data_IF_301972572315
#
_entry.id   IF_301972572315
#
_cell.length_a   1.000
_cell.length_b   1.000
_cell.length_c   1.000
_cell.angle_alpha   90.00
_cell.angle_beta   90.00
_cell.angle_gamma   90.00
#
_symmetry.space_group_name_H-M   'P 1'
#
loop_
_entity.id
_entity.type
_entity.pdbx_description
1 polymer ?
#
# COMPACT_ATOMS: atom_id res chain seq x y z
N UNK A 1 18.78 12.32 18.23
CA UNK A 1 18.43 13.63 18.23
C UNK A 1 17.49 13.76 17.23
N UNK A 2 16.36 14.08 17.42
CA UNK A 2 15.49 14.87 16.27
C UNK A 2 16.02 16.22 15.59
N UNK A 3 16.70 16.01 14.04
CA UNK A 3 17.44 17.22 13.76
C UNK A 3 16.29 18.71 13.89
N UNK A 4 14.99 18.98 14.29
CA UNK A 4 14.45 20.06 13.82
C UNK A 4 13.38 19.67 15.12
N UNK A 5 13.54 20.61 16.33
CA UNK A 5 12.12 21.04 17.33
C UNK A 5 10.72 20.94 16.54
N UNK A 6 9.74 20.72 17.31
CA UNK A 6 8.62 21.11 17.42
C UNK A 6 8.38 22.31 16.83
N UNK A 7 8.42 23.48 17.93
CA UNK A 7 8.62 24.98 18.03
C UNK A 7 9.08 25.78 16.10
N UNK A 8 10.52 25.23 15.60
CA UNK A 8 10.99 25.01 14.74
C UNK A 8 9.65 24.77 13.23
N UNK A 9 9.22 23.34 13.21
CA UNK A 9 8.44 22.95 12.56
C UNK A 9 7.15 24.13 12.37
N UNK A 10 6.64 24.70 13.55
CA UNK A 10 5.66 25.20 14.10
C UNK A 10 5.53 26.02 13.21
N UNK A 11 6.67 27.26 13.74
CA UNK A 11 7.30 28.33 12.91
C UNK A 11 7.18 28.44 11.53
N UNK A 12 7.71 27.92 11.01
CA UNK A 12 7.56 27.66 9.46
C UNK A 12 6.90 27.22 8.67
N UNK A 13 5.49 26.49 9.43
CA UNK A 13 4.49 26.15 9.12
C UNK A 13 3.51 27.34 9.10
N UNK A 14 3.59 28.47 9.83
CA UNK A 14 2.43 29.87 10.32
C UNK A 14 3.46 30.71 9.22
N UNK A 15 4.69 30.29 9.27
CA UNK A 15 4.84 31.60 7.74
C UNK A 15 4.80 30.73 6.70
N UNK A 16 4.32 29.93 6.57
CA UNK A 16 3.89 29.51 5.03
C UNK A 16 2.49 29.56 5.00
N UNK A 17 1.67 29.45 5.96
CA UNK A 17 0.30 29.55 6.52
C UNK A 17 0.03 31.10 6.12
N UNK A 18 0.81 32.05 6.78
CA UNK A 18 0.90 33.27 6.65
C UNK A 18 1.19 34.23 4.82
N UNK A 19 1.17 33.17 3.89
CA UNK A 19 1.84 33.63 2.82
C UNK A 19 3.56 34.54 2.75
N UNK A 20 4.04 34.12 3.58
CA UNK A 20 5.49 34.92 3.18
C UNK A 20 6.31 34.31 2.02
N UNK A 21 6.16 33.34 2.08
CA UNK A 21 6.73 32.62 0.81
C UNK A 21 6.52 31.16 0.09
N UNK A 22 6.61 30.78 -0.76
CA UNK A 22 6.80 29.29 -1.20
C UNK A 22 7.83 28.21 -0.19
N UNK A 23 7.89 26.95 -0.82
CA UNK A 23 8.66 26.12 -0.03
C UNK A 23 10.06 26.11 -0.10
N UNK A 24 10.33 27.07 -1.39
CA UNK A 24 11.44 27.21 -1.87
C UNK A 24 12.47 28.40 -1.29
N UNK A 25 11.27 29.36 -0.86
CA UNK A 25 11.52 30.45 0.02
C UNK A 25 12.17 30.33 1.20
N UNK A 26 10.67 29.81 1.94
CA UNK A 26 11.17 29.12 3.61
C UNK A 26 12.25 27.77 3.88
N UNK A 27 13.13 27.39 2.05
CA UNK A 27 13.65 26.24 2.43
C UNK A 27 15.51 27.16 2.70
N UNK A 28 15.48 28.14 1.81
CA UNK A 28 16.60 29.49 1.20
C UNK A 28 16.24 30.24 2.86
N UNK A 29 15.46 30.56 3.71
CA UNK A 29 15.23 31.37 4.82
C UNK A 29 15.69 30.84 6.38
N UNK A 30 15.03 29.31 6.32
CA UNK A 30 15.18 28.95 7.28
C UNK A 30 16.22 27.54 7.49
N UNK A 31 16.60 26.74 6.23
CA UNK A 31 17.52 26.05 6.53
C UNK A 31 17.25 24.69 5.91
N UNK A 32 15.91 24.02 6.39
CA UNK A 32 15.50 22.86 5.77
C UNK A 32 15.27 22.55 4.58
N UNK A 33 15.64 21.49 3.88
CA UNK A 33 14.90 21.33 2.67
C UNK A 33 13.43 21.19 2.14
N UNK A 34 13.42 22.25 0.86
CA UNK A 34 12.00 21.59 0.10
C UNK A 34 11.01 21.16 1.01
N UNK A 35 11.13 19.70 0.31
CA UNK A 35 10.39 18.12 0.64
C UNK A 35 10.10 18.29 1.90
N UNK A 36 11.02 18.73 2.98
CA UNK A 36 10.50 18.17 4.62
C UNK A 36 9.74 19.23 5.20
N UNK A 37 10.05 20.82 4.56
CA UNK A 37 9.03 21.73 4.58
C UNK A 37 7.71 21.63 4.05
N UNK A 38 7.16 20.99 2.70
CA UNK A 38 6.23 20.31 2.49
C UNK A 38 5.23 19.61 3.16
N UNK A 39 6.45 18.35 3.71
CA UNK A 39 5.81 17.23 4.33
C UNK A 39 5.60 17.67 5.68
N UNK A 40 5.78 18.79 6.49
CA UNK A 40 5.41 19.68 7.55
C UNK A 40 3.99 20.07 7.50
N UNK A 41 4.00 20.72 6.24
CA UNK A 41 2.82 21.79 5.77
C UNK A 41 1.64 20.61 5.84
N UNK A 42 2.14 19.30 4.97
CA UNK A 42 0.62 18.89 4.57
C UNK A 42 0.37 18.00 6.02
N UNK A 43 1.31 17.90 6.77
CA UNK A 43 0.81 16.81 7.96
C UNK A 43 0.12 17.85 8.59
N UNK A 44 0.24 19.01 9.01
CA UNK A 44 -0.23 20.74 9.99
C UNK A 44 -1.78 20.36 9.40
N UNK A 45 -2.07 20.40 7.86
CA UNK A 45 -3.08 20.52 7.53
C UNK A 45 -3.86 19.48 7.52
N UNK A 46 -3.71 18.10 7.90
CA UNK A 46 -4.39 16.83 8.13
C UNK A 46 -4.17 16.59 9.54
N UNK A 47 -3.94 16.85 10.02
CA UNK A 47 -3.57 16.52 11.74
C UNK A 47 -3.45 17.56 12.94
N UNK A 48 -2.91 18.83 11.97
CA UNK A 48 -2.96 20.05 13.12
C UNK A 48 -1.40 19.96 13.91
N UNK A 49 -1.55 20.30 15.30
CA UNK A 49 0.21 20.17 16.07
C UNK A 49 0.40 18.94 16.17
N UNK A 50 -0.41 17.86 15.97
CA UNK A 50 -0.25 16.77 16.40
C UNK A 50 1.12 15.85 14.96
N UNK A 51 0.75 16.42 13.91
CA UNK A 51 1.22 16.04 12.66
C UNK A 51 2.37 16.50 12.51
N UNK A 52 2.93 17.54 13.36
CA UNK A 52 4.39 18.05 13.71
C UNK A 52 5.22 17.39 15.18
N UNK A 53 4.61 16.87 15.70
CA UNK A 53 4.55 16.53 17.00
C UNK A 53 5.78 15.35 16.75
N UNK A 54 6.93 14.91 17.47
CA UNK A 54 7.12 13.30 17.08
C UNK A 54 6.52 12.30 17.53
N UNK A 55 6.13 11.06 17.22
CA UNK A 55 5.49 10.12 18.09
C UNK A 55 6.61 9.57 18.74
N UNK A 56 6.11 9.63 20.26
CA UNK A 56 7.08 9.29 21.22
C UNK A 56 6.74 7.58 21.36
N UNK A 57 5.92 7.27 20.80
CA UNK A 57 5.09 5.94 20.87
C UNK A 57 5.84 4.91 19.52
N UNK A 58 6.41 3.66 19.76
CA UNK A 58 5.92 3.07 18.27
C UNK A 58 5.11 2.66 17.98
N UNK A 59 4.21 3.17 17.69
CA UNK A 59 2.77 2.65 16.74
C UNK A 59 3.13 1.28 15.97
N UNK A 60 3.00 0.05 16.42
CA UNK A 60 3.09 -0.98 15.87
C UNK A 60 1.85 -1.46 15.03
N UNK A 61 1.85 -1.67 13.35
CA UNK A 61 1.14 -2.09 12.50
C UNK A 61 0.79 -3.32 12.50
N UNK A 62 -0.23 -3.84 12.58
CA UNK A 62 -0.61 -5.31 12.67
C UNK A 62 0.22 -6.11 11.11
N UNK A 63 -0.10 -7.23 10.61
CA UNK A 63 0.36 -7.67 9.67
C UNK A 63 -0.90 -7.41 8.76
N UNK A 64 -2.28 -7.88 8.51
CA UNK A 64 -3.12 -7.14 7.56
C UNK A 64 -3.09 -5.41 7.57
N UNK A 65 -2.91 -4.73 8.73
CA UNK A 65 -2.91 -3.47 8.15
C UNK A 65 -1.68 -3.00 7.31
N UNK A 66 -0.57 -3.41 6.99
CA UNK A 66 0.27 -3.19 6.66
C UNK A 66 -0.18 -3.95 4.74
N UNK A 67 -0.43 -5.12 5.15
CA UNK A 67 -0.75 -5.67 3.39
C UNK A 67 -1.70 -4.82 2.76
N UNK A 68 -3.12 -4.48 3.42
CA UNK A 68 -4.10 -3.96 2.83
C UNK A 68 -3.02 -2.04 2.83
N UNK A 69 -2.61 -1.44 3.36
CA UNK A 69 -2.14 -0.45 2.58
C UNK A 69 -1.21 -0.25 1.81
N UNK A 70 -0.54 -1.84 1.66
CA UNK A 70 0.50 -1.96 0.11
C UNK A 70 -0.75 -2.23 -0.84
N UNK A 71 -1.83 -2.93 -0.91
CA UNK A 71 -2.59 -3.81 -1.55
C UNK A 71 -3.14 -2.04 -2.05
N UNK A 72 -3.67 -1.18 -1.76
CA UNK A 72 -4.24 -0.10 -1.23
C UNK A 72 -3.71 0.92 -2.40
N UNK A 73 -2.50 1.31 -2.46
CA UNK A 73 -1.68 1.41 -3.00
C UNK A 73 -1.07 0.90 -4.51
N UNK A 74 -0.70 -0.03 -4.53
CA UNK A 74 -1.00 -1.05 -5.72
C UNK A 74 -2.39 -0.96 -6.66
N UNK A 75 -3.46 -0.69 -5.85
CA UNK A 75 -4.33 -1.10 -6.80
C UNK A 75 -4.73 0.65 -7.72
N UNK A 76 -4.11 1.48 -6.12
CA UNK A 76 -4.85 3.18 -6.77
C UNK A 76 -3.51 3.87 -7.22
N UNK A 77 -4.01 4.74 -7.97
CA UNK A 77 -2.97 5.78 -8.34
C UNK A 77 -3.17 7.24 -7.29
N UNK A 78 -2.50 6.66 -5.83
CA UNK A 78 -2.54 7.77 -4.63
C UNK A 78 -0.90 7.96 -4.73
N UNK A 79 -0.70 9.36 -3.99
CA UNK A 79 0.73 9.28 -3.70
C UNK A 79 0.36 8.28 -2.32
N UNK A 80 2.44 8.41 -1.90
CA UNK A 80 2.32 7.28 -0.39
C UNK A 80 2.12 8.84 0.87
N UNK A 81 1.88 10.06 0.41
CA UNK A 81 1.32 10.84 0.76
C UNK A 81 0.06 11.22 1.40
N UNK A 82 -0.51 10.94 0.35
CA UNK A 82 -2.39 10.98 0.67
C UNK A 82 -1.88 9.66 1.10
N UNK A 83 -1.72 8.44 0.59
CA UNK A 83 -1.91 7.69 1.57
C UNK A 83 -1.80 7.42 3.18
N UNK A 84 -0.55 7.89 3.13
CA UNK A 84 -0.15 8.65 4.91
C UNK A 84 -0.95 9.10 5.42
N UNK A 85 -1.85 10.22 4.93
CA UNK A 85 -2.76 11.00 5.35
C UNK A 85 -3.89 10.25 5.75
N UNK A 86 -4.80 9.72 4.44
CA UNK A 86 -6.07 8.23 4.82
C UNK A 86 -5.86 7.76 5.91
N UNK A 87 -4.68 6.70 5.64
CA UNK A 87 -4.33 5.56 6.91
C UNK A 87 -4.23 6.12 8.33
N UNK A 88 -3.99 7.62 8.82
CA UNK A 88 -3.47 8.30 10.35
C UNK A 88 -1.97 8.11 10.19
N UNK A 89 -0.98 7.36 8.89
CA UNK A 89 0.20 7.26 8.99
C UNK A 89 0.97 8.97 8.90
N UNK A 90 1.38 9.36 9.84
CA UNK A 90 2.32 10.70 10.09
C UNK A 90 3.86 10.67 8.92
N UNK A 91 4.14 9.45 8.74
CA UNK A 91 5.26 9.01 8.07
C UNK A 91 5.22 8.40 6.77
N UNK A 92 5.12 8.94 5.69
CA UNK A 92 5.15 7.96 4.35
C UNK A 92 6.24 7.57 3.71
N UNK A 93 7.31 7.52 4.38
CA UNK A 93 8.19 6.85 4.07
C UNK A 93 8.29 5.37 4.59
N UNK A 94 7.48 5.28 5.48
CA UNK A 94 7.28 4.16 6.67
C UNK A 94 6.42 2.83 5.14
N UNK A 95 5.63 3.28 4.52
CA UNK A 95 4.85 2.56 3.06
C UNK A 95 5.39 2.65 2.15
N UNK A 96 6.17 3.33 1.52
CA UNK A 96 7.58 3.28 0.38
C UNK A 96 8.57 1.68 1.10
N UNK A 97 9.04 2.27 2.18
CA UNK A 97 9.62 1.19 2.78
C UNK A 97 8.43 -0.66 2.88
N UNK A 98 7.01 -0.41 3.07
CA UNK A 98 6.48 -1.72 2.95
C UNK A 98 5.96 -2.04 1.30
N UNK A 99 5.96 -0.89 0.53
CA UNK A 99 5.73 -1.14 -0.66
C UNK A 99 7.34 -2.02 -1.46
N UNK A 100 8.13 -1.52 -0.74
CA UNK A 100 9.19 -1.93 -1.86
C UNK A 100 9.53 -3.01 -1.06
N UNK A 101 9.33 -3.46 0.28
CA UNK A 101 9.25 -4.88 0.49
C UNK A 101 8.58 -6.05 0.46
N UNK A 102 7.29 -5.99 0.27
CA UNK A 102 6.29 -6.35 -0.56
C UNK A 102 6.67 -6.83 -2.41
N UNK A 103 7.42 -6.01 -3.14
CA UNK A 103 7.61 -6.36 -4.48
C UNK A 103 8.95 -6.76 -4.53
N UNK A 104 9.71 -7.12 -3.16
CA UNK A 104 10.77 -7.92 -3.47
C UNK A 104 10.54 -9.17 -3.09
N UNK A 105 9.95 -9.56 -1.93
CA UNK A 105 9.73 -11.11 -1.52
C UNK A 105 8.18 -11.54 -0.51
N UNK A 106 7.28 -10.29 -1.46
CA UNK A 106 5.93 -10.92 -1.60
C UNK A 106 5.14 -10.06 0.06
N UNK A 107 4.13 -11.03 -0.03
CA UNK A 107 3.40 -10.66 1.21
C UNK A 107 4.17 -10.96 2.65
N UNK A 108 4.63 -12.20 2.71
CA UNK A 108 5.52 -12.49 3.86
C UNK A 108 6.61 -11.97 4.58
N UNK A 109 7.30 -10.33 3.39
CA UNK A 109 8.25 -9.90 3.36
C UNK A 109 7.42 -8.88 4.66
N UNK A 110 6.13 -8.36 5.03
CA UNK A 110 5.60 -7.88 5.92
C UNK A 110 5.25 -8.29 7.51
N UNK A 111 5.50 -9.38 7.25
CA UNK A 111 5.44 -10.01 8.87
C UNK A 111 6.51 -9.43 9.57
N UNK A 112 6.15 -9.10 10.68
CA UNK A 112 7.22 -8.76 11.63
C UNK A 112 8.27 -10.03 11.96
N UNK A 113 9.54 -10.21 11.50
CA UNK A 113 10.56 -10.87 11.77
C UNK A 113 10.93 -10.78 13.20
N UNK A 114 11.33 -11.15 14.00
CA UNK A 114 11.45 -11.72 15.18
C UNK A 114 13.24 -11.21 14.64
N UNK A 115 13.57 -9.80 14.96
CA UNK A 115 14.66 -9.26 14.62
C UNK A 115 15.56 -10.01 16.06
N UNK A 116 16.18 -11.03 15.98
CA UNK A 116 17.35 -12.06 16.82
C UNK A 116 18.70 -12.04 15.89
N UNK A 117 19.90 -11.27 16.17
CA UNK A 117 21.03 -11.70 15.71
C UNK A 117 21.06 -13.16 16.60
N UNK A 118 21.22 -14.31 15.77
CA UNK A 118 21.52 -15.53 16.11
C UNK A 118 22.56 -15.62 16.38
N UNK A 119 23.50 -15.82 17.89
CA UNK A 119 24.42 -15.67 18.15
C UNK A 119 25.02 -16.49 17.45
N UNK A 120 25.97 -16.78 16.86
CA UNK A 120 26.94 -17.48 16.45
C UNK A 120 27.91 -18.20 17.79
N UNK A 121 27.67 -18.60 18.90
CA UNK A 121 28.43 -19.69 19.43
C UNK A 121 29.21 -20.56 18.59
N UNK A 122 30.15 -20.67 18.87
CA UNK A 122 31.42 -21.79 18.84
C UNK A 122 30.46 -22.88 18.70
N UNK A 123 30.51 -23.97 18.12
CA UNK A 123 30.72 -25.46 17.84
C UNK A 123 30.99 -26.06 19.13
N UNK A 124 30.53 -26.08 20.08
CA UNK A 124 30.97 -27.75 21.33
C UNK A 124 30.08 -27.79 21.90
N UNK A 125 29.16 -28.88 21.43
CA UNK A 125 29.16 -30.35 22.35
C UNK A 125 27.86 -30.10 23.55
N UNK A 126 26.40 -30.07 23.04
CA UNK A 126 25.30 -30.71 23.62
C UNK A 126 24.85 -31.38 23.02
N UNK A 127 24.59 -32.63 22.99
CA UNK A 127 23.50 -33.09 22.61
C UNK A 127 22.18 -33.11 22.64
N UNK A 128 21.45 -33.27 21.55
CA UNK A 128 19.84 -32.80 21.54
C UNK A 128 18.87 -33.87 22.31
N UNK A 129 17.98 -33.15 23.25
CA UNK A 129 17.00 -33.47 24.02
C UNK A 129 15.57 -32.72 23.21
N UNK A 130 14.82 -33.40 22.64
CA UNK A 130 13.84 -32.32 22.08
C UNK A 130 13.25 -32.01 23.34
N UNK A 131 12.52 -30.59 23.42
CA UNK A 131 11.65 -29.96 24.61
C UNK A 131 10.93 -29.39 23.02
N UNK A 132 9.89 -29.64 23.36
CA UNK A 132 8.29 -29.34 22.48
C UNK A 132 7.97 -27.74 22.44
N UNK A 133 8.48 -27.36 21.26
CA UNK A 133 7.93 -26.02 20.97
C UNK A 133 6.97 -26.10 20.21
N UNK A 134 5.52 -25.64 20.67
CA UNK A 134 4.27 -25.81 19.94
C UNK A 134 4.42 -24.33 18.55
N UNK A 135 5.32 -24.47 18.08
CA UNK A 135 5.11 -23.70 17.04
C UNK A 135 4.01 -23.96 16.24
N UNK A 136 2.83 -23.24 16.22
CA UNK A 136 1.67 -23.14 14.96
C UNK A 136 3.03 -22.93 14.21
N UNK A 137 3.22 -23.80 13.31
CA UNK A 137 3.73 -23.98 12.21
C UNK A 137 2.43 -23.84 11.30
N UNK A 138 2.49 -22.76 10.39
CA UNK A 138 1.44 -22.63 9.45
C UNK A 138 2.39 -23.83 8.73
N UNK A 139 1.41 -24.67 8.33
CA UNK A 139 1.52 -26.28 8.41
C UNK A 139 1.93 -26.02 6.33
N UNK A 140 3.61 -26.09 6.02
CA UNK A 140 3.63 -26.19 4.70
C UNK A 140 3.88 -27.78 4.55
N UNK A 141 2.51 -28.16 4.79
CA UNK A 141 2.34 -29.73 4.34
C UNK A 141 2.06 -29.48 3.18
N UNK A 142 2.10 -30.72 2.33
CA UNK A 142 1.75 -30.62 0.66
C UNK A 142 0.22 -30.61 0.46
N UNK A 143 -0.35 -30.63 1.70
CA UNK A 143 -1.94 -30.01 1.81
C UNK A 143 -2.31 -28.96 1.08
N UNK A 144 -1.88 -27.83 1.83
CA UNK A 144 -1.83 -26.45 1.97
C UNK A 144 -1.43 -25.72 0.57
N UNK A 145 -0.57 -26.71 0.28
CA UNK A 145 -0.14 -26.20 -1.81
C UNK A 145 -1.06 -26.45 -2.10
N UNK A 146 -1.81 -27.98 -2.36
CA UNK A 146 -2.51 -28.19 -2.76
C UNK A 146 -3.44 -27.99 -2.64
N UNK A 147 -4.45 -27.38 -1.58
CA UNK A 147 -5.48 -26.05 -1.67
C UNK A 147 -5.35 -25.36 -2.65
N UNK A 148 -4.42 -24.52 -2.63
CA UNK A 148 -3.93 -23.04 -2.69
C UNK A 148 -4.19 -23.49 -4.45
N UNK A 149 -3.58 -24.64 -5.05
CA UNK A 149 -3.43 -24.93 -6.47
C UNK A 149 -4.77 -25.34 -6.85
N UNK A 150 -5.79 -25.58 -5.88
CA UNK A 150 -7.45 -25.90 -6.43
C UNK A 150 -7.95 -24.24 -6.29
N UNK A 151 -7.80 -23.69 -5.60
CA UNK A 151 -8.46 -22.81 -5.64
C UNK A 151 -7.76 -21.87 -6.31
N UNK A 152 -6.54 -21.63 -7.38
CA UNK A 152 -6.60 -21.05 -8.41
C UNK A 152 -7.05 -21.83 -9.38
N UNK A 153 -7.07 -23.04 -9.59
CA UNK A 153 -7.67 -23.78 -10.51
C UNK A 153 -9.37 -23.37 -10.84
N UNK A 154 -10.18 -23.49 -9.36
CA UNK A 154 -11.37 -22.81 -9.41
C UNK A 154 -11.37 -21.44 -10.14
N UNK A 155 -10.68 -20.06 -9.67
CA UNK A 155 -10.97 -19.15 -10.15
C UNK A 155 -10.06 -18.99 -11.51
N UNK A 156 -9.19 -19.69 -12.01
CA UNK A 156 -9.32 -19.67 -13.23
C UNK A 156 -10.32 -19.85 -13.97
N UNK A 157 -11.18 -21.00 -13.86
CA UNK A 157 -12.44 -21.44 -14.87
C UNK A 157 -13.33 -20.44 -14.61
N UNK A 158 -13.40 -20.02 -13.48
CA UNK A 158 -14.41 -18.93 -13.21
C UNK A 158 -14.32 -17.89 -13.79
N UNK A 159 -13.62 -16.98 -13.86
CA UNK A 159 -12.66 -16.00 -14.62
C UNK A 159 -12.93 -16.43 -16.15
N UNK A 160 -12.61 -17.50 -16.81
CA UNK A 160 -12.55 -17.92 -18.26
C UNK A 160 -14.39 -18.01 -18.75
N UNK A 161 -15.31 -18.38 -17.31
CA UNK A 161 -16.43 -18.50 -17.71
C UNK A 161 -17.43 -17.00 -17.78
N UNK A 162 -16.76 -15.94 -16.84
CA UNK A 162 -17.15 -14.42 -16.55
C UNK A 162 -16.62 -14.06 -18.09
N UNK A 163 -15.55 -14.07 -18.98
CA UNK A 163 -14.85 -13.75 -20.19
C UNK A 163 -16.03 -13.96 -21.13
N UNK A 164 -16.11 -15.37 -21.00
CA UNK A 164 -17.10 -16.24 -21.84
C UNK A 164 -18.21 -15.46 -22.26
N UNK A 165 -18.87 -15.21 -21.08
CA UNK A 165 -20.47 -14.47 -20.34
C UNK A 165 -20.34 -12.98 -21.14
N UNK A 166 -19.17 -12.07 -21.12
CA UNK A 166 -19.08 -11.15 -21.55
C UNK A 166 -19.37 -11.11 -23.08
N UNK A 167 -18.51 -11.96 -23.52
CA UNK A 167 -18.23 -12.12 -25.01
C UNK A 167 -19.78 -12.33 -25.86
N UNK A 168 -20.66 -12.97 -25.29
CA UNK A 168 -21.40 -13.47 -26.19
C UNK A 168 -22.82 -12.26 -25.88
N UNK A 169 -22.50 -11.55 -24.45
CA UNK A 169 -23.75 -10.24 -24.45
C UNK A 169 -23.05 -8.97 -25.55
N UNK A 170 -21.43 -9.49 -25.86
CA UNK A 170 -21.17 -7.82 -26.81
C UNK A 170 -21.79 -8.17 -28.24
N UNK A 171 -21.47 -10.08 -28.38
CA UNK A 171 -22.11 -10.90 -29.86
C UNK A 171 -23.69 -10.06 -29.82
N UNK A 172 -24.56 -10.33 -28.99
CA UNK A 172 -25.75 -10.18 -28.75
C UNK A 172 -26.10 -8.77 -29.29
N UNK A 173 -25.34 -8.16 -28.80
CA UNK A 173 -25.66 -6.26 -28.40
C UNK A 173 -25.23 -6.08 -29.88
N UNK A 174 -24.45 -6.58 -30.73
CA UNK A 174 -24.05 -6.12 -31.76
C UNK A 174 -24.62 -6.71 -33.02
N UNK A 175 -25.28 -7.67 -33.14
CA UNK A 175 -26.28 -8.23 -33.85
C UNK A 175 -27.82 -7.48 -33.91
N UNK A 176 -28.20 -7.44 -32.56
CA UNK A 176 -29.21 -6.34 -32.27
C UNK A 176 -28.97 -5.02 -33.06
N UNK A 177 -27.72 -4.36 -33.27
CA UNK A 177 -27.53 -3.13 -33.57
C UNK A 177 -27.77 -3.43 -35.07
N UNK A 178 -26.55 -4.46 -35.54
CA UNK A 178 -26.66 -4.92 -37.21
C UNK A 178 -28.38 -4.71 -37.34
N UNK A 179 -28.77 -5.20 -36.61
CA UNK A 179 -30.46 -5.57 -36.96
C UNK A 179 -31.88 -4.40 -37.33
N UNK A 180 -31.40 -3.52 -36.08
CA UNK A 180 -31.62 -2.08 -36.13
C UNK A 180 -31.16 -1.46 -37.51
N UNK A 181 -30.16 -1.21 -37.73
CA UNK A 181 -29.59 -0.48 -39.15
C UNK A 181 -29.83 -0.85 -39.88
N UNK A 182 -30.41 -2.17 -40.51
CA UNK A 182 -30.75 -2.69 -41.69
C UNK A 182 -31.96 -2.34 -41.83
N UNK A 183 -32.76 -2.26 -40.54
CA UNK A 183 -34.11 -1.89 -40.92
C UNK A 183 -34.42 -0.24 -41.17
N UNK A 184 -33.15 0.58 -40.69
CA UNK A 184 -33.91 1.92 -40.92
C UNK A 184 -33.14 2.38 -42.34
N UNK A 185 -32.27 1.31 -43.11
CA UNK A 185 -31.53 2.15 -44.04
C UNK A 185 -32.88 1.40 -45.42
N UNK A 186 -33.86 0.42 -45.09
CA UNK A 186 -34.78 -0.09 -45.81
C UNK A 186 -35.95 0.87 -46.07
N UNK A 187 -36.42 1.75 -45.40
CA UNK A 187 -37.18 2.65 -45.25
C UNK A 187 -37.13 4.14 -46.19
N UNK A 188 -35.71 4.12 -46.47
CA UNK A 188 -35.34 5.44 -47.37
C UNK A 188 -35.45 5.33 -48.94
N UNK A 189 -35.90 4.48 -49.59
CA UNK A 189 -36.63 4.32 -50.99
C UNK A 189 -37.57 4.38 -51.23
N UNK A 190 -38.71 4.74 -51.73
CA UNK A 190 -39.92 4.86 -52.71
C UNK A 190 -40.17 6.26 -52.24
N UNK A 191 -39.24 7.24 -53.48
CA UNK A 191 -40.21 8.21 -53.57
C UNK A 191 -40.82 8.04 -55.34
#
# INVERSE_FOLDING_TARGET
MARYSYEFKKKIVDAYLRGEGGYKYLSSVYGPHKKDIQKWVNNYQSFGDEGLMRSRQQKKYSFEKKLSVVELYLTNEISYQELAIQEGITNPSLIAAWVSRFRVAGPEALKSRKKGRTRTLDKSKISPKPQKIEERVVDTSAEHVKELEDELLKLRIENAFLKELRRLRLEDEAKMRERHSSSTASGESLD
#
